data_IF_610032979743
#
_entry.id   IF_610032979743
#
_cell.length_a   1.000
_cell.length_b   1.000
_cell.length_c   1.000
_cell.angle_alpha   90.00
_cell.angle_beta   90.00
_cell.angle_gamma   90.00
#
_symmetry.space_group_name_H-M   'P 1'
#
loop_
_entity.id
_entity.type
_entity.pdbx_description
1 polymer ?
#
# COMPACT_ATOMS: atom_id res chain seq x y z
N UNK A 1 -25.70 6.68 29.88
CA UNK A 1 -24.74 6.43 28.41
C UNK A 1 -23.77 7.82 28.15
N UNK A 2 -22.80 7.79 28.08
CA UNK A 2 -22.40 8.68 27.61
C UNK A 2 -22.59 9.12 25.79
N UNK A 3 -22.83 10.28 26.01
CA UNK A 3 -23.17 10.84 24.79
C UNK A 3 -22.55 10.21 23.37
N UNK A 4 -23.30 9.48 22.70
CA UNK A 4 -22.57 9.36 21.45
C UNK A 4 -21.89 10.44 20.77
N UNK A 5 -22.57 11.48 20.36
CA UNK A 5 -21.54 12.16 19.74
C UNK A 5 -20.41 12.68 20.34
N UNK A 6 -20.25 12.76 21.69
CA UNK A 6 -19.16 12.72 22.66
C UNK A 6 -17.69 11.82 22.10
N UNK A 7 -18.57 10.19 22.35
CA UNK A 7 -17.61 9.38 21.58
C UNK A 7 -17.21 9.34 20.43
N UNK A 8 -18.23 9.77 19.35
CA UNK A 8 -17.45 10.05 18.00
C UNK A 8 -16.59 11.12 18.06
N UNK A 9 -16.43 12.01 18.59
CA UNK A 9 -15.97 13.55 18.83
C UNK A 9 -14.26 13.13 19.43
N UNK A 10 -14.48 11.84 20.60
CA UNK A 10 -13.21 11.31 21.16
C UNK A 10 -12.59 10.27 20.53
N UNK A 11 -13.19 9.66 19.38
CA UNK A 11 -12.74 8.77 18.23
C UNK A 11 -12.17 9.84 17.56
N UNK A 12 -12.47 10.66 16.83
CA UNK A 12 -11.22 11.81 15.71
C UNK A 12 -10.65 12.68 16.51
N UNK A 13 -10.55 12.73 17.66
CA UNK A 13 -9.70 13.60 18.55
C UNK A 13 -8.44 12.50 18.68
N UNK A 14 -8.86 11.17 19.44
CA UNK A 14 -7.12 9.86 19.35
C UNK A 14 -6.96 10.10 18.18
N UNK A 15 -7.68 9.65 16.88
CA UNK A 15 -7.14 9.54 15.82
C UNK A 15 -6.34 10.60 15.12
N UNK A 16 -6.71 11.83 15.37
CA UNK A 16 -5.91 12.66 14.89
C UNK A 16 -4.71 12.76 15.80
N UNK A 17 -4.36 12.63 17.18
CA UNK A 17 -3.47 12.52 17.58
C UNK A 17 -2.50 11.38 17.62
N UNK A 18 -3.04 10.25 17.08
CA UNK A 18 -1.89 9.24 17.31
C UNK A 18 -1.73 9.99 15.93
N UNK A 19 -2.61 10.30 14.63
CA UNK A 19 -1.89 10.78 13.01
C UNK A 19 -0.92 11.12 13.41
N UNK A 20 -0.84 12.32 13.98
CA UNK A 20 0.17 13.59 14.13
C UNK A 20 1.50 12.54 14.91
N UNK A 21 1.32 11.54 16.28
CA UNK A 21 2.95 11.08 16.03
C UNK A 21 3.39 10.44 15.33
N UNK A 22 2.75 9.00 14.89
CA UNK A 22 3.32 7.87 13.74
C UNK A 22 3.62 8.64 12.18
N UNK A 23 2.88 9.86 11.85
CA UNK A 23 3.23 10.42 10.33
C UNK A 23 4.29 10.82 10.46
N UNK A 24 5.86 10.46 9.86
CA UNK A 24 6.86 10.81 9.98
C UNK A 24 6.71 11.63 8.87
N UNK A 25 6.88 13.21 9.38
CA UNK A 25 6.76 14.10 8.04
C UNK A 25 8.48 14.08 6.98
N UNK A 26 8.50 13.40 5.99
CA UNK A 26 9.61 13.09 5.61
C UNK A 26 9.09 12.63 4.05
N UNK A 27 10.23 12.96 2.94
CA UNK A 27 10.00 12.67 1.59
C UNK A 27 9.83 11.48 1.29
N UNK A 28 8.93 10.43 0.80
CA UNK A 28 8.07 8.96 0.13
C UNK A 28 9.77 9.11 -0.73
N UNK A 29 10.42 7.61 -0.63
CA UNK A 29 11.10 7.05 -1.02
C UNK A 29 10.74 6.91 -2.40
N UNK A 30 11.32 7.24 -3.92
CA UNK A 30 10.78 6.67 -4.75
C UNK A 30 10.73 5.46 -5.56
N UNK A 31 9.89 4.86 -5.53
CA UNK A 31 9.51 3.22 -5.74
C UNK A 31 9.06 3.36 -6.96
N UNK A 32 10.09 2.91 -7.62
CA UNK A 32 9.92 2.35 -9.03
C UNK A 32 9.34 0.87 -9.13
N UNK A 33 8.43 0.93 -10.30
CA UNK A 33 7.76 -0.67 -10.20
C UNK A 33 8.72 -1.55 -11.31
N UNK A 34 8.23 -3.14 -10.91
CA UNK A 34 9.09 -3.52 -11.70
C UNK A 34 10.34 -3.72 -12.10
N UNK A 35 11.55 -3.54 -10.74
CA UNK A 35 12.47 -3.77 -10.66
C UNK A 35 12.51 -5.11 -9.78
N UNK A 36 13.44 -5.94 -10.69
CA UNK A 36 13.87 -7.31 -10.44
C UNK A 36 15.82 -7.38 -10.57
N UNK A 37 15.70 -8.36 -10.34
CA UNK A 37 17.32 -8.70 -9.65
C UNK A 37 17.96 -8.64 -11.50
N UNK A 38 16.96 -8.92 -12.61
CA UNK A 38 17.61 -9.06 -13.92
C UNK A 38 17.87 -8.03 -14.15
N UNK A 39 17.09 -6.91 -14.38
CA UNK A 39 17.41 -5.68 -14.58
C UNK A 39 17.72 -5.03 -13.86
N UNK A 40 17.97 -4.89 -12.49
CA UNK A 40 19.28 -4.58 -11.69
C UNK A 40 20.87 -4.97 -12.43
N UNK A 41 20.85 -6.15 -12.70
CA UNK A 41 22.26 -6.52 -12.79
C UNK A 41 22.20 -6.12 -14.67
N UNK A 42 21.37 -5.85 -15.24
CA UNK A 42 21.95 -5.85 -16.65
C UNK A 42 21.97 -3.84 -16.52
N UNK A 43 21.43 -3.49 -15.53
CA UNK A 43 21.63 -2.23 -15.65
C UNK A 43 22.97 -1.92 -14.69
N UNK A 44 23.49 -2.16 -13.85
CA UNK A 44 24.82 -2.78 -13.71
C UNK A 44 25.72 -2.72 -14.58
N UNK A 45 25.75 -3.76 -15.54
CA UNK A 45 26.44 -4.55 -16.56
C UNK A 45 26.40 -2.49 -17.96
N UNK A 46 25.66 -1.79 -18.08
CA UNK A 46 25.19 -0.90 -18.76
C UNK A 46 26.50 0.29 -18.18
N UNK A 47 26.19 0.36 -16.78
CA UNK A 47 26.61 1.67 -16.00
C UNK A 47 28.56 1.52 -15.92
N UNK A 48 28.75 -0.21 -15.95
CA UNK A 48 30.08 -0.29 -16.15
C UNK A 48 30.92 0.07 -17.83
N UNK A 49 30.00 -0.29 -18.18
CA UNK A 49 30.12 -0.36 -19.65
C UNK A 49 30.29 1.22 -20.25
N UNK A 50 29.97 2.10 -19.56
CA UNK A 50 29.59 3.80 -19.50
C UNK A 50 30.61 4.14 -18.98
N UNK A 51 31.01 3.57 -17.88
CA UNK A 51 32.57 4.06 -17.32
C UNK A 51 33.54 3.64 -17.73
N UNK A 52 33.64 2.58 -18.81
CA UNK A 52 34.82 2.23 -19.54
C UNK A 52 34.98 3.02 -20.87
N UNK A 53 33.75 3.42 -21.55
CA UNK A 53 33.84 3.78 -22.56
C UNK A 53 34.35 5.05 -22.36
N UNK A 54 34.13 6.02 -21.47
CA UNK A 54 34.19 7.20 -20.74
C UNK A 54 35.87 7.48 -20.41
N UNK A 55 36.35 6.00 -20.24
CA UNK A 55 37.72 5.59 -19.70
C UNK A 55 39.08 5.84 -20.68
N UNK A 56 38.56 5.33 -21.59
CA UNK A 56 39.22 4.76 -22.65
C UNK A 56 38.94 5.44 -24.23
N UNK A 57 37.47 5.90 -24.38
CA UNK A 57 37.40 6.37 -25.59
C UNK A 57 37.42 5.89 -26.83
N UNK A 58 37.98 4.14 -26.21
CA UNK A 58 38.03 3.45 -27.73
C UNK A 58 36.65 3.06 -28.70
N UNK A 59 36.78 2.84 -30.12
CA UNK A 59 35.43 2.46 -30.85
C UNK A 59 34.69 1.46 -30.00
N UNK A 60 35.56 0.07 -29.58
CA UNK A 60 35.08 -0.76 -29.38
C UNK A 60 34.70 -1.39 -28.19
N UNK A 61 34.61 0.08 -27.08
CA UNK A 61 34.05 0.32 -25.75
C UNK A 61 32.95 0.40 -26.07
N UNK A 62 32.91 2.06 -26.66
CA UNK A 62 31.22 2.82 -27.41
C UNK A 62 30.75 1.44 -28.00
N UNK A 63 30.92 0.78 -28.92
CA UNK A 63 30.08 -0.63 -29.12
C UNK A 63 29.30 -1.75 -28.40
N UNK A 64 30.39 -1.46 -27.51
CA UNK A 64 30.15 -2.60 -26.27
C UNK A 64 28.59 -1.69 -25.32
N UNK A 65 28.71 -0.03 -25.13
CA UNK A 65 27.80 0.14 -24.92
C UNK A 65 27.02 0.75 -25.20
N UNK A 66 26.85 0.71 -26.74
CA UNK A 66 25.24 0.88 -27.31
C UNK A 66 24.58 -0.55 -26.93
N UNK A 67 25.12 -1.96 -27.11
CA UNK A 67 24.79 -3.37 -27.16
C UNK A 67 24.01 -3.09 -25.70
N UNK A 68 24.92 -2.63 -24.68
CA UNK A 68 24.21 -3.05 -23.44
C UNK A 68 23.34 -2.13 -23.44
N UNK A 69 22.95 -1.23 -23.93
CA UNK A 69 22.02 0.11 -23.65
C UNK A 69 20.78 -0.56 -24.28
N UNK A 70 20.95 -0.94 -25.37
CA UNK A 70 19.66 -2.10 -26.04
C UNK A 70 19.14 -2.76 -25.51
N UNK A 71 19.98 -3.64 -24.81
CA UNK A 71 19.45 -4.86 -23.76
C UNK A 71 18.47 -4.33 -22.39
N UNK A 72 19.45 -3.12 -22.02
CA UNK A 72 18.00 -2.87 -20.91
C UNK A 72 17.43 -2.13 -21.57
N UNK A 73 17.07 -1.44 -22.51
CA UNK A 73 15.71 -0.67 -23.01
C UNK A 73 14.57 -1.44 -23.65
N UNK A 74 15.14 -3.01 -23.95
CA UNK A 74 14.67 -4.30 -24.51
C UNK A 74 14.04 -4.58 -23.51
N UNK A 75 14.35 -4.71 -22.45
CA UNK A 75 13.94 -5.58 -21.28
C UNK A 75 12.40 -6.03 -21.40
N UNK A 76 11.80 -6.94 -21.37
CA UNK A 76 10.60 -7.23 -21.13
C UNK A 76 10.62 -8.37 -20.12
N UNK A 77 9.76 -7.64 -19.33
CA UNK A 77 9.91 -8.64 -18.02
C UNK A 77 8.89 -10.05 -17.80
N UNK A 78 9.16 -11.06 -17.23
CA UNK A 78 7.90 -11.77 -17.38
C UNK A 78 6.87 -12.02 -16.97
N UNK A 79 5.59 -11.34 -17.19
CA UNK A 79 4.63 -11.54 -16.60
C UNK A 79 3.67 -12.61 -16.14
N UNK A 80 3.89 -13.38 -16.72
CA UNK A 80 3.11 -15.11 -16.52
C UNK A 80 3.22 -15.15 -14.86
N UNK A 81 4.93 -15.04 -14.14
CA UNK A 81 5.49 -15.44 -12.90
C UNK A 81 4.71 -14.84 -11.90
N UNK A 82 4.85 -13.09 -12.41
CA UNK A 82 4.10 -11.90 -11.53
C UNK A 82 2.54 -12.14 -11.60
N UNK A 83 1.65 -12.48 -12.49
CA UNK A 83 0.47 -12.94 -12.32
C UNK A 83 0.18 -14.13 -11.43
N UNK A 84 0.87 -15.46 -11.74
CA UNK A 84 1.05 -16.39 -10.67
C UNK A 84 0.64 -16.27 -9.08
N UNK A 85 1.54 -15.19 -8.17
CA UNK A 85 2.24 -14.72 -7.10
C UNK A 85 0.90 -13.66 -7.00
N UNK A 86 0.01 -13.16 -7.78
CA UNK A 86 -1.21 -12.59 -7.41
C UNK A 86 -2.50 -13.05 -7.66
N UNK A 87 -2.79 -14.02 -7.83
CA UNK A 87 -3.63 -14.72 -7.87
C UNK A 87 -4.36 -14.98 -6.27
N UNK A 88 -5.42 -14.57 -6.05
CA UNK A 88 -6.10 -15.19 -4.79
C UNK A 88 -6.65 -16.80 -4.43
N UNK A 89 -6.20 -17.40 -4.16
CA UNK A 89 -7.32 -18.24 -4.17
C UNK A 89 -8.59 -18.44 -3.37
N UNK A 90 -9.96 -18.19 -4.18
CA UNK A 90 -11.02 -18.05 -4.10
C UNK A 90 -11.60 -19.74 -3.93
N UNK A 91 -12.22 -20.40 -3.13
CA UNK A 91 -12.90 -21.76 -2.71
C UNK A 91 -14.67 -20.57 -2.39
N UNK A 92 -15.52 -20.79 -3.55
CA UNK A 92 -16.27 -20.45 -3.59
C UNK A 92 -17.78 -21.62 -3.51
N UNK A 93 -18.32 -21.38 -2.06
CA UNK A 93 -19.80 -22.15 -1.91
C UNK A 93 -20.26 -21.38 -1.29
N UNK A 94 -21.53 -21.09 -2.31
CA UNK A 94 -23.19 -20.34 -1.88
C UNK A 94 -23.21 -19.94 -0.62
N UNK A 95 -23.11 -21.23 0.17
CA UNK A 95 -23.73 -21.05 1.67
C UNK A 95 -22.58 -20.01 2.65
N UNK A 96 -21.20 -20.03 2.37
CA UNK A 96 -19.81 -19.42 2.99
C UNK A 96 -20.46 -17.79 2.86
N UNK A 97 -20.79 -17.52 1.50
CA UNK A 97 -21.04 -16.02 1.59
C UNK A 97 -21.98 -15.22 2.46
N UNK A 98 -22.76 -15.90 2.66
CA UNK A 98 -24.15 -15.64 3.85
C UNK A 98 -23.82 -15.33 4.64
N UNK A 99 -22.95 -16.43 5.49
CA UNK A 99 -22.31 -16.56 6.87
C UNK A 99 -20.81 -15.45 6.78
N UNK A 100 -20.13 -15.30 6.16
CA UNK A 100 -19.17 -14.50 5.76
C UNK A 100 -19.70 -12.90 5.66
N UNK A 101 -20.77 -12.56 5.03
CA UNK A 101 -21.35 -11.43 5.37
C UNK A 101 -22.46 -10.78 6.53
N UNK A 102 -22.79 -12.11 7.47
CA UNK A 102 -23.38 -11.84 8.55
C UNK A 102 -21.93 -11.93 9.65
N UNK A 103 -20.89 -12.27 9.84
CA UNK A 103 -20.06 -12.51 10.45
C UNK A 103 -19.27 -11.11 10.89
N UNK A 104 -18.66 -11.11 12.13
CA UNK A 104 -18.10 -9.63 12.43
C UNK A 104 -16.69 -9.42 11.72
N UNK A 105 -16.23 -7.97 11.46
CA UNK A 105 -15.35 -8.14 10.44
C UNK A 105 -14.27 -8.09 10.94
N UNK A 106 -12.97 -9.34 10.49
CA UNK A 106 -11.66 -9.60 10.97
C UNK A 106 -11.14 -8.33 10.86
N UNK A 107 -9.59 -8.22 11.62
CA UNK A 107 -8.63 -7.21 11.78
C UNK A 107 -7.90 -7.58 10.07
N UNK A 108 -7.58 -8.58 9.62
CA UNK A 108 -7.22 -8.60 8.63
C UNK A 108 -8.10 -7.67 6.80
N UNK A 109 -9.28 -7.92 7.02
CA UNK A 109 -10.47 -7.47 6.55
C UNK A 109 -10.16 -6.04 6.36
N UNK A 110 -10.17 -5.08 7.64
CA UNK A 110 -10.27 -3.92 8.66
C UNK A 110 -8.72 -3.11 7.67
N UNK A 111 -7.84 -4.15 7.78
CA UNK A 111 -5.91 -3.82 7.46
C UNK A 111 -6.38 -3.31 5.91
N UNK A 112 -6.74 -4.49 5.10
CA UNK A 112 -7.51 -4.56 3.85
C UNK A 112 -8.41 -2.92 3.15
N UNK A 113 -8.85 -3.01 3.91
CA UNK A 113 -10.14 -1.69 4.02
C UNK A 113 -9.31 -0.38 3.21
N UNK A 114 -8.83 -0.61 4.77
CA UNK A 114 -7.96 0.91 5.42
C UNK A 114 -7.04 0.96 4.21
N UNK A 115 -6.02 -0.16 3.76
CA UNK A 115 -4.98 -0.06 2.41
C UNK A 115 -5.66 0.66 1.22
N UNK A 116 -6.96 0.15 0.92
CA UNK A 116 -7.45 0.64 0.01
C UNK A 116 -7.77 2.77 -0.37
N UNK A 117 -7.43 3.01 0.88
CA UNK A 117 -7.99 3.99 1.14
C UNK A 117 -7.05 5.01 0.52
N UNK A 118 -7.72 6.20 -0.66
CA UNK A 118 -6.80 7.01 -1.26
C UNK A 118 -6.57 8.25 -0.71
N UNK A 119 -5.09 8.45 -0.41
CA UNK A 119 -4.44 9.40 0.17
C UNK A 119 -4.38 10.59 -0.45
N UNK A 120 -4.84 11.72 -0.33
CA UNK A 120 -4.16 13.26 -0.53
C UNK A 120 -6.18 13.46 -0.76
N UNK A 121 -7.25 12.54 -0.42
CA UNK A 121 -8.65 12.95 0.01
C UNK A 121 -8.98 14.51 0.56
N UNK A 122 -10.06 15.29 0.61
CA UNK A 122 -10.37 16.11 2.12
C UNK A 122 -10.33 15.50 2.48
N UNK A 123 -10.47 16.03 3.78
CA UNK A 123 -10.92 15.52 5.34
C UNK A 123 -12.49 15.74 5.14
N UNK A 124 -13.24 14.42 6.32
CA UNK A 124 -14.63 14.63 6.07
C UNK A 124 -15.03 15.82 7.11
N UNK A 125 -16.20 15.97 7.34
CA UNK A 125 -16.82 17.14 8.44
C UNK A 125 -16.20 16.97 9.53
N UNK A 126 -15.60 15.29 10.01
CA UNK A 126 -14.94 15.39 11.37
C UNK A 126 -13.85 16.05 11.19
N UNK A 127 -13.25 16.34 10.42
CA UNK A 127 -11.71 16.39 9.76
C UNK A 127 -10.85 15.73 10.07
N UNK A 128 -11.25 14.26 9.98
CA UNK A 128 -10.42 12.56 9.20
C UNK A 128 -9.63 12.76 8.27
N UNK A 129 -8.74 13.14 7.90
CA UNK A 129 -7.83 12.79 6.41
C UNK A 129 -7.85 11.23 6.18
N UNK A 130 -8.03 10.00 4.94
CA UNK A 130 -7.80 9.10 4.99
C UNK A 130 -6.27 8.71 5.32
N UNK A 131 -5.53 9.41 5.06
CA UNK A 131 -3.95 9.27 5.67
C UNK A 131 -4.00 8.75 6.69
N UNK A 132 -4.66 9.15 8.08
CA UNK A 132 -4.71 9.23 9.18
C UNK A 132 -5.17 7.50 9.50
N UNK A 133 -6.06 7.28 9.10
CA UNK A 133 -7.00 5.95 9.33
C UNK A 133 -5.45 5.09 8.34
N UNK A 134 -4.79 5.28 7.42
CA UNK A 134 -4.12 4.52 7.26
C UNK A 134 -2.56 4.46 7.51
N UNK A 135 -2.33 5.15 8.58
CA UNK A 135 -0.74 5.25 9.17
C UNK A 135 -1.34 4.87 10.75
N UNK A 136 -2.60 4.58 11.07
CA UNK A 136 -3.17 4.28 12.52
C UNK A 136 -2.25 2.73 12.87
N UNK A 137 -1.18 2.57 14.43
CA UNK A 137 -1.01 2.05 15.04
C UNK A 137 -1.48 0.22 15.42
N UNK A 138 -1.21 -0.89 15.32
CA UNK A 138 -2.20 -1.95 15.31
C UNK A 138 -2.74 -2.19 16.75
N UNK A 139 -2.39 -1.30 18.06
CA UNK A 139 -3.33 -0.92 19.04
C UNK A 139 -4.77 -0.17 18.69
N UNK A 140 -4.52 0.89 17.57
CA UNK A 140 -5.71 1.67 17.45
C UNK A 140 -6.23 0.68 16.17
N UNK A 141 -5.98 0.02 15.53
CA UNK A 141 -6.50 -0.77 14.85
C UNK A 141 -7.53 -1.91 15.57
N UNK A 142 -6.86 -2.85 16.33
CA UNK A 142 -7.65 -3.27 17.14
C UNK A 142 -9.01 -2.48 17.71
N UNK A 143 -8.30 -1.72 18.49
CA UNK A 143 -9.75 -0.68 19.11
C UNK A 143 -10.94 -0.02 18.18
N UNK A 144 -10.30 -0.11 16.69
CA UNK A 144 -11.41 0.37 15.63
C UNK A 144 -11.93 -0.69 15.30
N UNK A 145 -11.46 -1.95 14.80
CA UNK A 145 -12.01 -2.77 15.00
C UNK A 145 -13.49 -3.41 15.68
N UNK A 146 -13.03 -3.35 17.23
CA UNK A 146 -14.43 -3.35 18.16
C UNK A 146 -15.02 -2.62 17.95
N UNK A 147 -14.87 -1.39 17.39
CA UNK A 147 -15.79 -0.26 17.69
C UNK A 147 -16.82 -0.78 16.45
N UNK A 148 -16.01 -0.61 15.26
CA UNK A 148 -17.39 -0.93 14.29
C UNK A 148 -17.41 -2.28 14.48
N UNK A 149 -17.43 -3.17 14.93
CA UNK A 149 -18.30 -4.90 15.10
C UNK A 149 -19.43 -4.39 16.25
N UNK A 150 -18.74 -3.47 17.08
CA UNK A 150 -19.84 -2.75 18.04
C UNK A 150 -20.93 -1.99 17.44
N UNK A 151 -20.99 -1.25 16.51
CA UNK A 151 -21.40 -0.58 15.93
C UNK A 151 -22.02 -1.14 14.86
N UNK A 152 -21.89 -2.89 13.88
CA UNK A 152 -22.62 -3.43 13.34
C UNK A 152 -24.02 -3.94 13.88
N UNK A 153 -23.18 -4.47 15.06
CA UNK A 153 -24.71 -5.35 15.66
C UNK A 153 -25.78 -4.66 16.40
N UNK A 154 -25.29 -3.09 17.06
CA UNK A 154 -25.79 -2.46 17.55
C UNK A 154 -27.18 -1.73 16.66
N UNK A 155 -26.44 -1.40 15.67
CA UNK A 155 -27.00 -0.17 14.63
C UNK A 155 -26.64 1.37 15.01
N UNK A 156 -26.71 1.89 14.04
CA UNK A 156 -26.79 3.50 14.06
C UNK A 156 -28.03 3.34 14.63
N UNK A 157 -27.99 4.56 15.86
CA UNK A 157 -29.47 4.90 15.43
C UNK A 157 -29.31 6.39 14.85
N UNK A 158 -30.26 6.41 14.04
CA UNK A 158 -30.92 7.36 12.96
C UNK A 158 -31.19 8.31 13.97
N UNK A 159 -29.93 9.16 13.50
CA UNK A 159 -29.85 10.48 13.85
C UNK A 159 -31.59 11.63 13.60
#
# INVERSE_FOLDING_TARGET
MPNFEYSSRLFSLAVLKCASLCVQRGQQKKYTPFWNENLQKLKKDRDEARKLARKTGLNKDCITLLGTYARVSNYKPNLKILKNDLKPQQNNNSADFQQLFNEDFNLEELRNGISTLVKGKSAGPDGILPEFLINLGDSAKMTLLAFINQTWENGLPSA
#
